data_IF_204324693974
#
_entry.id   IF_204324693974
#
_cell.length_a   1.000
_cell.length_b   1.000
_cell.length_c   1.000
_cell.angle_alpha   90.00
_cell.angle_beta   90.00
_cell.angle_gamma   90.00
#
_symmetry.space_group_name_H-M   'P 1'
#
loop_
_entity.id
_entity.type
_entity.pdbx_description
1 polymer ?
#
# COMPACT_ATOMS: atom_id res chain seq x y z
N UNK A 1 24.54 -18.55 -28.44
CA UNK A 1 25.95 -18.34 -28.19
C UNK A 1 26.11 -17.12 -28.52
N UNK A 2 25.45 -15.69 -28.49
CA UNK A 2 25.94 -14.22 -29.19
C UNK A 2 25.91 -13.31 -27.64
N UNK A 3 26.69 -13.09 -27.80
CA UNK A 3 26.53 -11.61 -26.97
C UNK A 3 26.78 -10.20 -27.52
N UNK A 4 25.96 -9.09 -26.91
CA UNK A 4 26.28 -7.50 -27.54
C UNK A 4 25.54 -7.13 -26.10
N UNK A 5 26.91 -6.26 -25.16
CA UNK A 5 27.60 -5.21 -25.24
C UNK A 5 26.97 -3.79 -24.75
N UNK A 6 26.97 -3.57 -23.53
CA UNK A 6 27.13 -2.49 -22.71
C UNK A 6 26.98 -1.09 -23.59
N UNK A 7 25.64 -0.20 -22.91
CA UNK A 7 25.64 0.88 -22.40
C UNK A 7 27.21 2.40 -22.99
N UNK A 8 26.65 3.93 -22.40
CA UNK A 8 25.63 4.43 -22.36
C UNK A 8 25.78 6.13 -23.13
N UNK A 9 24.30 6.79 -22.48
CA UNK A 9 24.91 8.20 -22.50
C UNK A 9 23.38 8.75 -22.09
N UNK A 10 24.12 9.81 -21.13
CA UNK A 10 23.00 10.56 -21.17
C UNK A 10 23.30 11.97 -21.47
N UNK A 11 22.14 12.90 -21.41
CA UNK A 11 22.25 14.19 -20.95
C UNK A 11 21.28 15.06 -21.97
N UNK A 12 21.66 15.86 -21.68
CA UNK A 12 20.51 17.57 -22.26
C UNK A 12 19.15 18.07 -22.91
N UNK A 13 18.22 17.99 -21.48
CA UNK A 13 18.02 19.15 -21.33
C UNK A 13 16.86 20.07 -22.74
N UNK A 14 15.98 20.47 -22.51
CA UNK A 14 15.38 22.07 -23.05
C UNK A 14 14.43 21.61 -24.38
N UNK A 15 13.14 22.33 -24.12
CA UNK A 15 12.10 23.19 -25.02
C UNK A 15 11.66 23.01 -26.40
N UNK A 16 10.35 22.48 -26.52
CA UNK A 16 9.41 23.49 -27.14
C UNK A 16 9.64 24.00 -28.38
N UNK A 17 8.86 24.28 -29.22
CA UNK A 17 7.28 24.37 -29.24
C UNK A 17 6.83 23.90 -30.25
N UNK A 18 5.86 24.01 -30.92
CA UNK A 18 4.42 23.75 -31.61
C UNK A 18 4.45 23.07 -33.11
N UNK A 19 3.36 22.41 -33.19
CA UNK A 19 2.36 22.27 -34.32
C UNK A 19 1.47 22.43 -34.19
N UNK A 20 0.14 23.82 -34.23
CA UNK A 20 -1.02 24.49 -33.86
C UNK A 20 -1.42 23.61 -35.23
N UNK A 21 -3.22 23.16 -34.22
CA UNK A 21 -4.38 24.35 -35.34
C UNK A 21 -5.61 22.85 -35.20
N UNK A 22 -6.26 23.19 -34.14
CA UNK A 22 -8.19 22.59 -34.49
C UNK A 22 -8.35 23.08 -33.59
N UNK A 23 -9.34 24.62 -33.35
CA UNK A 23 -10.63 24.28 -32.79
C UNK A 23 -10.75 25.00 -31.18
N UNK A 24 -10.54 25.91 -30.69
CA UNK A 24 -10.95 27.39 -31.35
C UNK A 24 -12.46 27.34 -30.02
N UNK A 25 -12.64 26.76 -28.95
CA UNK A 25 -13.13 26.78 -28.11
C UNK A 25 -13.07 26.47 -26.48
N UNK A 26 -12.05 26.09 -26.25
CA UNK A 26 -11.79 25.99 -24.99
C UNK A 26 -10.83 27.02 -23.98
N UNK A 27 -9.99 27.81 -24.46
CA UNK A 27 -9.12 28.68 -24.34
C UNK A 27 -10.13 29.96 -22.67
N UNK A 28 -10.95 29.78 -22.83
CA UNK A 28 -11.72 31.03 -22.11
C UNK A 28 -11.83 30.19 -20.51
N UNK A 29 -11.54 29.45 -20.05
CA UNK A 29 -12.04 28.17 -19.16
C UNK A 29 -10.73 28.23 -18.23
N UNK A 30 -9.33 28.04 -18.89
CA UNK A 30 -8.33 27.96 -18.36
C UNK A 30 -7.56 29.29 -17.20
N UNK A 31 -7.90 30.53 -17.68
CA UNK A 31 -8.27 31.29 -16.82
C UNK A 31 -8.74 32.10 -15.49
N UNK A 32 -9.65 31.21 -15.23
CA UNK A 32 -10.83 31.48 -14.48
C UNK A 32 -9.89 30.93 -12.89
N UNK A 33 -9.23 29.29 -13.19
CA UNK A 33 -9.53 28.81 -11.84
C UNK A 33 -7.83 29.24 -11.12
N UNK A 34 -7.36 30.11 -11.56
CA UNK A 34 -6.07 30.78 -10.98
C UNK A 34 -6.24 31.60 -9.52
N UNK A 35 -7.57 32.22 -9.52
CA UNK A 35 -7.91 33.35 -8.36
C UNK A 35 -9.25 33.03 -7.75
N UNK A 36 -9.15 32.33 -6.62
CA UNK A 36 -9.41 32.03 -5.38
C UNK A 36 -8.88 31.62 -4.73
N UNK A 37 -7.69 32.32 -3.67
CA UNK A 37 -8.14 33.26 -2.41
C UNK A 37 -8.61 32.28 -1.30
N UNK A 38 -7.40 31.78 -0.62
CA UNK A 38 -7.35 31.98 1.18
C UNK A 38 -9.00 32.30 1.72
N UNK A 39 -9.21 30.90 2.51
CA UNK A 39 -9.88 30.97 3.56
C UNK A 39 -9.88 29.67 4.13
N UNK A 40 -8.78 29.15 5.13
CA UNK A 40 -9.39 27.75 5.63
C UNK A 40 -8.25 27.93 6.98
N UNK A 41 -9.08 29.10 7.83
CA UNK A 41 -8.87 29.26 8.99
C UNK A 41 -9.77 28.17 10.29
N UNK A 42 -8.83 27.86 11.04
CA UNK A 42 -9.79 27.12 12.01
C UNK A 42 -10.55 25.82 12.24
N UNK A 43 -9.41 24.51 11.76
CA UNK A 43 -9.98 23.34 12.51
C UNK A 43 -9.24 23.46 13.43
N UNK A 44 -9.84 23.71 14.28
CA UNK A 44 -9.67 23.37 15.95
C UNK A 44 -8.85 21.84 16.12
N UNK A 45 -8.03 22.10 17.11
CA UNK A 45 -6.80 20.98 17.19
C UNK A 45 -7.83 20.33 17.99
N UNK A 46 -8.57 19.24 16.85
CA UNK A 46 -9.13 17.87 18.43
C UNK A 46 -8.12 17.40 18.54
N UNK A 47 -8.22 17.33 20.07
CA UNK A 47 -7.75 16.22 21.15
C UNK A 47 -6.72 14.79 20.35
N UNK A 48 -5.23 14.77 20.68
CA UNK A 48 -5.16 13.82 20.31
C UNK A 48 -5.81 12.48 20.43
N UNK A 49 -6.11 11.69 19.62
CA UNK A 49 -6.88 10.92 19.78
C UNK A 49 -6.02 9.55 19.64
N UNK A 50 -5.88 9.38 21.38
CA UNK A 50 -4.95 8.40 22.05
C UNK A 50 -4.08 7.10 20.61
N UNK A 51 -3.35 7.85 20.21
CA UNK A 51 -2.40 6.97 19.14
C UNK A 51 -2.46 5.44 19.06
N UNK A 52 -3.47 5.13 18.75
CA UNK A 52 -3.19 3.59 18.74
C UNK A 52 -1.72 2.88 18.24
N UNK A 53 -1.16 2.54 19.64
CA UNK A 53 -0.09 2.26 19.28
C UNK A 53 0.12 0.74 18.68
N UNK A 54 -0.08 0.66 17.47
CA UNK A 54 0.50 -0.31 16.30
C UNK A 54 1.03 -1.08 16.37
N UNK A 55 0.89 -2.53 16.69
CA UNK A 55 1.70 -3.40 17.46
C UNK A 55 2.20 -4.89 16.04
N UNK A 56 3.09 -5.36 16.22
CA UNK A 56 3.60 -5.96 15.57
C UNK A 56 2.32 -7.77 15.78
N UNK A 57 1.83 -7.55 16.76
CA UNK A 57 0.69 -9.09 17.10
C UNK A 57 -0.65 -8.26 16.46
N UNK A 58 -0.62 -7.68 16.32
CA UNK A 58 -1.70 -6.86 16.49
C UNK A 58 -2.27 -6.63 14.72
N UNK A 59 -0.63 -6.72 14.04
CA UNK A 59 -0.87 -6.97 12.46
C UNK A 59 -0.80 -8.30 12.39
N UNK A 60 -0.34 -9.21 12.76
CA UNK A 60 -0.05 -10.41 12.75
C UNK A 60 -1.80 -10.99 13.25
N UNK A 61 -2.48 -10.87 14.18
CA UNK A 61 -4.05 -10.68 13.74
C UNK A 61 -5.03 -10.46 13.17
N UNK A 62 -4.57 -9.15 12.88
CA UNK A 62 -5.09 -8.59 11.49
C UNK A 62 -5.43 -9.17 9.69
N UNK A 63 -4.10 -9.30 9.86
CA UNK A 63 -3.75 -10.19 8.62
C UNK A 63 -4.38 -11.75 8.60
N UNK A 64 -4.52 -12.27 10.19
CA UNK A 64 -5.27 -13.69 10.09
C UNK A 64 -6.55 -13.66 9.78
N UNK A 65 -7.25 -12.48 9.79
CA UNK A 65 -8.37 -11.81 9.69
C UNK A 65 -9.01 -12.09 8.44
N UNK A 66 -7.92 -10.98 7.29
CA UNK A 66 -7.77 -10.45 5.88
C UNK A 66 -8.00 -11.80 5.32
N UNK A 67 -7.08 -12.85 5.64
CA UNK A 67 -6.55 -14.07 4.96
C UNK A 67 -8.07 -15.07 5.19
N UNK A 68 -8.64 -14.33 6.25
CA UNK A 68 -9.88 -15.91 6.62
C UNK A 68 -11.14 -15.17 5.62
N UNK A 69 -11.06 -13.64 5.32
CA UNK A 69 -12.04 -13.25 4.58
C UNK A 69 -12.09 -13.43 3.21
N UNK A 70 -10.50 -13.01 2.81
CA UNK A 70 -10.06 -13.82 1.48
C UNK A 70 -10.22 -15.09 0.96
N UNK A 71 -10.19 -16.35 2.05
CA UNK A 71 -10.23 -17.63 1.20
C UNK A 71 -11.97 -17.69 1.48
N UNK A 72 -12.41 -17.35 2.39
CA UNK A 72 -14.49 -17.31 2.63
C UNK A 72 -15.08 -17.56 1.23
N UNK A 73 -14.68 -16.51 0.25
CA UNK A 73 -14.98 -15.83 -1.48
C UNK A 73 -16.49 -15.24 -0.93
N UNK A 74 -16.70 -14.90 -0.10
CA UNK A 74 -18.10 -14.31 0.52
C UNK A 74 -17.67 -13.22 1.44
N UNK A 75 -16.03 -12.88 1.55
CA UNK A 75 -16.13 -10.58 2.11
C UNK A 75 -16.21 -10.15 0.79
N UNK A 76 -17.04 -8.92 1.38
CA UNK A 76 -17.52 -7.59 0.32
C UNK A 76 -15.89 -7.02 0.06
N UNK A 77 -16.48 -7.00 -1.65
CA UNK A 77 -14.97 -6.35 -2.42
C UNK A 77 -14.85 -5.10 -1.72
N UNK A 78 -15.59 -4.45 -1.54
CA UNK A 78 -14.83 -2.82 -1.12
C UNK A 78 -14.66 -2.80 0.33
N UNK A 79 -15.19 -3.56 1.47
CA UNK A 79 -14.93 -3.84 2.39
C UNK A 79 -13.51 -4.01 2.43
N UNK A 80 -13.30 -5.17 2.09
CA UNK A 80 -11.77 -5.91 1.96
C UNK A 80 -10.76 -5.15 1.71
N UNK A 81 -10.63 -3.92 0.22
CA UNK A 81 -9.99 -3.18 -0.37
C UNK A 81 -9.42 -2.39 0.65
N UNK A 82 -10.58 -1.66 1.44
CA UNK A 82 -10.61 -0.89 2.90
C UNK A 82 -9.32 -1.54 3.27
N UNK A 83 -9.58 -2.72 4.21
CA UNK A 83 -9.45 -3.14 5.24
C UNK A 83 -7.44 -3.37 4.85
N UNK A 84 -7.01 -4.42 3.86
CA UNK A 84 -6.22 -4.14 2.94
C UNK A 84 -5.13 -3.05 2.87
N UNK A 85 -5.68 -1.66 2.55
CA UNK A 85 -5.32 -0.33 2.73
C UNK A 85 -4.97 -0.06 3.99
N UNK A 86 -5.62 -0.14 4.84
CA UNK A 86 -5.49 -0.03 6.14
C UNK A 86 -4.38 -0.71 6.64
N UNK A 87 -4.28 -2.22 6.74
CA UNK A 87 -3.47 -2.78 7.05
C UNK A 87 -1.74 -2.47 6.54
N UNK A 88 -1.93 -2.22 5.48
CA UNK A 88 -0.77 -1.32 5.22
C UNK A 88 0.01 -0.31 5.30
N UNK A 89 -1.11 0.45 5.76
CA UNK A 89 -0.82 1.98 5.89
C UNK A 89 -0.82 1.85 7.55
N UNK A 90 -1.09 1.19 8.34
CA UNK A 90 -0.89 0.42 9.85
C UNK A 90 0.72 0.16 9.48
N UNK A 91 1.29 -0.68 9.21
CA UNK A 91 2.60 -1.57 8.60
C UNK A 91 3.49 -0.11 8.04
N UNK A 92 3.11 0.61 7.14
CA UNK A 92 3.79 1.97 7.12
C UNK A 92 4.48 2.23 8.19
N UNK A 93 3.12 3.00 8.91
CA UNK A 93 3.40 3.64 10.61
C UNK A 93 4.57 2.94 11.27
N UNK A 94 4.11 1.53 11.30
CA UNK A 94 4.87 0.74 12.32
C UNK A 94 6.42 0.90 12.02
N UNK A 95 7.07 0.57 10.71
CA UNK A 95 8.08 0.28 10.16
C UNK A 95 8.77 2.28 9.92
N UNK A 96 7.92 3.16 9.82
CA UNK A 96 8.56 4.53 9.95
C UNK A 96 9.00 4.98 11.32
N UNK A 97 7.97 4.20 12.39
CA UNK A 97 8.55 4.27 13.66
C UNK A 97 9.94 3.21 14.58
N UNK A 98 9.82 2.28 13.59
CA UNK A 98 11.09 1.50 14.03
C UNK A 98 12.24 2.03 13.61
N UNK A 99 12.47 2.56 12.19
CA UNK A 99 13.66 3.67 12.15
C UNK A 99 14.25 4.65 13.02
N UNK A 100 13.36 5.05 13.70
CA UNK A 100 13.82 6.23 14.44
C UNK A 100 14.28 5.50 15.89
N UNK A 101 13.88 3.93 16.09
CA UNK A 101 14.67 3.33 16.94
C UNK A 101 15.98 2.67 16.83
N UNK A 102 16.87 3.25 17.62
CA UNK A 102 18.62 2.80 17.00
C UNK A 102 18.44 1.34 16.56
N UNK A 103 18.80 0.66 15.66
CA UNK A 103 19.07 -0.54 15.34
C UNK A 103 18.04 -1.36 15.75
N UNK A 104 16.86 -1.96 15.02
CA UNK A 104 15.73 -2.89 15.08
C UNK A 104 16.87 -4.57 14.86
N UNK A 105 16.47 -5.09 16.22
CA UNK A 105 17.13 -6.43 15.87
C UNK A 105 17.00 -7.31 14.61
N UNK A 106 17.97 -8.16 14.24
CA UNK A 106 17.45 -8.92 12.93
C UNK A 106 16.42 -10.01 13.08
N UNK A 107 15.78 -10.18 14.26
CA UNK A 107 14.80 -10.62 14.15
C UNK A 107 13.47 -9.83 13.75
N UNK A 108 13.73 -8.83 14.12
CA UNK A 108 12.43 -7.95 14.14
C UNK A 108 12.45 -7.20 12.66
N UNK A 109 13.87 -7.18 11.74
CA UNK A 109 13.95 -6.73 10.61
C UNK A 109 12.88 -7.73 9.40
N UNK A 110 13.87 -9.39 10.27
CA UNK A 110 13.40 -10.69 9.04
C UNK A 110 11.29 -10.56 9.38
N UNK A 111 10.62 -10.20 10.77
CA UNK A 111 9.47 -10.42 10.94
C UNK A 111 8.64 -8.77 10.06
N UNK A 112 9.49 -8.01 9.75
CA UNK A 112 8.87 -6.98 8.81
C UNK A 112 8.99 -7.24 7.42
N UNK A 113 9.78 -7.97 7.07
CA UNK A 113 9.69 -8.17 5.44
C UNK A 113 8.56 -9.32 5.74
N UNK A 114 8.53 -10.29 6.31
CA UNK A 114 7.37 -11.48 6.91
C UNK A 114 5.71 -10.61 6.17
N UNK A 115 5.70 -9.47 7.43
CA UNK A 115 4.51 -8.34 6.86
C UNK A 115 4.03 -7.91 5.90
N UNK A 116 5.02 -7.15 5.17
CA UNK A 116 5.80 -6.70 3.98
C UNK A 116 5.01 -7.61 2.62
N UNK A 117 5.64 -8.68 2.76
CA UNK A 117 5.27 -9.65 1.90
C UNK A 117 3.66 -9.98 2.22
N UNK A 118 3.37 -10.71 3.17
CA UNK A 118 1.39 -10.31 3.24
C UNK A 118 1.10 -9.67 3.02
N UNK A 119 1.31 -7.82 3.17
CA UNK A 119 0.71 -7.09 2.91
C UNK A 119 0.56 -6.96 1.04
N UNK A 120 1.74 -7.54 0.10
CA UNK A 120 1.71 -7.55 -1.21
C UNK A 120 0.67 -8.66 -1.62
N UNK A 121 0.84 -9.80 -1.07
CA UNK A 121 -0.75 -11.09 -1.13
C UNK A 121 -1.51 -10.04 -0.73
N UNK A 122 -2.20 -9.76 0.19
CA UNK A 122 -3.65 -9.06 0.40
C UNK A 122 -3.72 -8.36 -0.43
N UNK A 123 -3.13 -6.85 -1.40
CA UNK A 123 -3.56 -6.02 -2.20
C UNK A 123 -3.76 -7.37 -3.20
N UNK A 124 -2.78 -8.08 -3.62
CA UNK A 124 -3.02 -8.85 -4.79
C UNK A 124 -4.16 -9.59 -4.75
N UNK A 125 -5.25 -9.54 -3.65
CA UNK A 125 -6.45 -10.22 -3.51
C UNK A 125 -7.39 -9.10 -3.61
N UNK A 126 -7.19 -8.15 -2.94
CA UNK A 126 -8.02 -6.75 -3.23
C UNK A 126 -8.56 -6.58 -4.75
N UNK A 127 -7.07 -7.04 -5.66
CA UNK A 127 -6.94 -6.77 -7.57
C UNK A 127 -8.01 -7.86 -8.03
N UNK A 128 -8.31 -8.60 -7.19
CA UNK A 128 -8.97 -9.99 -8.23
C UNK A 128 -10.22 -9.82 -8.67
N UNK A 129 -10.80 -10.44 -9.39
CA UNK A 129 -12.00 -10.19 -9.84
C UNK A 129 -13.17 -10.15 -9.10
N UNK A 130 -14.02 -9.12 -9.11
CA UNK A 130 -14.67 -8.58 -8.48
C UNK A 130 -16.02 -8.61 -8.68
N UNK A 131 -16.99 -8.98 -8.18
CA UNK A 131 -18.48 -8.56 -7.94
C UNK A 131 -18.94 -7.56 -7.21
N UNK A 132 -19.70 -8.22 -6.37
CA UNK A 132 -20.03 -7.89 -4.48
C UNK A 132 -19.29 -8.24 -4.04
N UNK A 133 -18.65 -9.24 -3.98
CA UNK A 133 -17.49 -9.81 -3.28
C UNK A 133 -16.50 -10.19 -4.14
N UNK A 134 -15.32 -11.02 -3.24
CA UNK A 134 -13.80 -11.27 -3.66
C UNK A 134 -13.71 -12.46 -4.25
N UNK A 135 -13.35 -12.93 -4.95
CA UNK A 135 -13.26 -14.20 -5.66
C UNK A 135 -11.58 -14.19 -5.79
N UNK A 136 -10.68 -14.86 -5.20
CA UNK A 136 -9.15 -15.59 -5.35
C UNK A 136 -9.04 -16.57 -6.26
N UNK A 137 -8.29 -16.65 -7.00
CA UNK A 137 -7.43 -18.13 -8.03
C UNK A 137 -7.11 -18.26 -6.68
N UNK A 138 -6.80 -20.43 -6.96
CA UNK A 138 -6.44 -21.26 -5.87
C UNK A 138 -4.98 -20.96 -5.31
N UNK A 139 -4.69 -20.79 -6.33
CA UNK A 139 -2.65 -20.38 -6.55
C UNK A 139 -2.81 -19.12 -5.25
N UNK A 140 -3.22 -17.77 -5.40
CA UNK A 140 -3.16 -17.00 -4.84
C UNK A 140 -3.72 -17.32 -2.94
N UNK A 141 -4.49 -18.67 -3.14
CA UNK A 141 -5.71 -18.44 -1.69
C UNK A 141 -4.08 -19.51 -0.77
N UNK A 142 -3.68 -20.45 -1.73
CA UNK A 142 -2.39 -21.33 -1.34
C UNK A 142 -1.36 -20.23 -1.01
N UNK A 143 -0.85 -19.34 -1.80
CA UNK A 143 0.11 -18.85 -1.27
C UNK A 143 -0.10 -17.79 -0.22
N UNK A 144 -1.20 -17.36 0.49
CA UNK A 144 -1.68 -16.45 1.75
C UNK A 144 -1.45 -17.30 2.99
N UNK A 145 -2.26 -18.68 2.95
CA UNK A 145 -2.31 -19.63 3.86
C UNK A 145 -1.22 -20.06 4.00
N UNK A 146 0.02 -19.98 2.87
CA UNK A 146 1.99 -20.55 3.07
C UNK A 146 2.27 -19.14 4.38
N UNK A 147 2.08 -17.95 3.22
CA UNK A 147 2.90 -16.83 4.34
C UNK A 147 1.98 -16.55 6.06
N UNK A 148 0.47 -16.93 6.24
CA UNK A 148 0.32 -16.94 7.18
C UNK A 148 0.90 -18.02 8.06
N UNK A 149 1.07 -19.11 7.73
CA UNK A 149 1.25 -20.55 8.82
C UNK A 149 3.45 -19.75 8.79
N UNK A 150 3.62 -19.04 7.67
CA UNK A 150 5.38 -18.50 8.28
C UNK A 150 5.25 -17.32 8.89
N UNK A 151 4.57 -16.69 9.27
CA UNK A 151 4.22 -15.62 9.86
C UNK A 151 3.35 -15.89 11.22
N UNK A 152 2.96 -16.98 11.56
CA UNK A 152 2.78 -17.44 12.61
C UNK A 152 3.76 -18.45 13.76
N UNK A 153 4.73 -18.93 12.69
CA UNK A 153 5.70 -19.43 13.38
C UNK A 153 7.05 -18.80 13.81
N UNK A 154 7.33 -17.45 12.49
CA UNK A 154 8.25 -16.25 13.56
C UNK A 154 7.71 -15.38 14.60
N UNK A 155 6.14 -15.53 14.95
CA UNK A 155 5.52 -14.83 15.94
C UNK A 155 5.95 -16.05 17.44
N UNK A 156 5.76 -17.23 16.77
CA UNK A 156 6.14 -18.04 18.33
C UNK A 156 7.31 -18.17 18.40
N UNK A 157 8.78 -17.87 17.66
CA UNK A 157 9.96 -18.12 18.07
C UNK A 157 10.38 -17.21 18.96
N UNK A 158 9.57 -16.36 19.80
CA UNK A 158 9.85 -15.23 20.86
C UNK A 158 9.34 -15.29 22.17
N UNK A 159 8.91 -16.83 22.28
CA UNK A 159 8.53 -17.33 23.68
C UNK A 159 9.58 -18.16 23.87
#
# INVERSE_FOLDING_TARGET
MTYIQFAPSAAFFRAATYCSHIRSRHFLLCVCLLITTAAFAGTEAAPPEKAVSVSIPSLVDQSSKLVQEAISSNANASRFRIDATLYRESLRSLMLNSDTQSTPSTHTKNMLMELVRMSALLQSAAACKTGRFIVCPIELRQQLLSQQKRLQTFSAQKG
#
